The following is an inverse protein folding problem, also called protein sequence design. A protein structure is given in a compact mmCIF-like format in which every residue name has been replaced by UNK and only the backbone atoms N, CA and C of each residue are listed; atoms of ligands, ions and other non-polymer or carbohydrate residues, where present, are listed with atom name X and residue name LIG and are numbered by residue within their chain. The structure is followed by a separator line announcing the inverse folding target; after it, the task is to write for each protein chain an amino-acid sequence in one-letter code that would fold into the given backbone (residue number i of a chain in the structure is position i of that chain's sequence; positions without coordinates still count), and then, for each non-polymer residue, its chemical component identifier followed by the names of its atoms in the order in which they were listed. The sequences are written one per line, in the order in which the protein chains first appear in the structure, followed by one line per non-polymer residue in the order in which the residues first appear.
data_IF_624590471200
#
_entry.id   IF_624590471200
#
_cell.length_a   1.000
_cell.length_b   1.000
_cell.length_c   1.000
_cell.angle_alpha   90.00
_cell.angle_beta   90.00
_cell.angle_gamma   90.00
#
_symmetry.space_group_name_H-M   'P 1'
#
loop_
_entity.id
_entity.type
_entity.pdbx_description
1 polymer ?
#
# COMPACT_ATOMS: atom_id res chain seq x y z
N UNK A 1 -6.02 1.40 -2.65
CA UNK A 1 -5.10 1.53 -1.85
C UNK A 1 -5.66 2.29 -0.57
N UNK A 2 -5.54 1.45 0.79
CA UNK A 2 -6.23 2.09 1.79
C UNK A 2 -5.30 2.37 3.23
N UNK A 3 -5.74 3.31 4.05
CA UNK A 3 -5.01 3.80 5.57
C UNK A 3 -4.51 2.65 5.84
N UNK A 4 -3.38 2.37 6.15
CA UNK A 4 -2.44 0.98 6.64
C UNK A 4 -2.57 1.12 8.42
N UNK A 5 -3.39 2.18 9.22
CA UNK A 5 -3.51 2.18 10.41
C UNK A 5 -4.87 1.54 10.64
N UNK A 6 -5.13 1.11 12.02
CA UNK A 6 -6.17 0.53 12.24
C UNK A 6 -6.03 -1.51 12.10
N UNK A 7 -6.61 -2.36 13.38
CA UNK A 7 -6.45 -3.00 13.16
C UNK A 7 -7.36 -3.95 12.12
N UNK A 8 -8.25 -3.86 11.56
CA UNK A 8 -9.88 -4.52 10.98
C UNK A 8 -9.30 -4.29 9.64
N UNK A 9 -8.03 -3.08 9.21
CA UNK A 9 -7.95 -2.87 7.59
C UNK A 9 -7.09 -4.23 6.97
N UNK A 10 -6.77 -4.94 7.47
CA UNK A 10 -5.89 -5.91 6.76
C UNK A 10 -7.45 -6.95 6.30
N UNK A 11 -7.71 -7.38 7.28
CA UNK A 11 -8.91 -8.28 7.25
C UNK A 11 -10.37 -7.92 6.00
N UNK A 12 -10.44 -6.06 6.26
CA UNK A 12 -11.41 -5.95 5.45
C UNK A 12 -10.70 -6.30 3.82
N UNK A 13 -9.98 -5.38 3.85
CA UNK A 13 -8.97 -5.10 2.19
C UNK A 13 -8.77 -7.10 1.78
N UNK A 14 -8.58 -7.84 2.68
CA UNK A 14 -8.20 -8.89 2.38
C UNK A 14 -10.12 -9.95 2.22
N UNK A 15 -10.91 -10.12 2.68
CA UNK A 15 -11.79 -9.61 2.51
C UNK A 15 -13.00 -9.31 1.20
N UNK A 16 -12.35 -7.93 0.50
CA UNK A 16 -12.81 -7.53 -0.58
C UNK A 16 -11.76 -8.83 -1.89
N UNK A 17 -10.85 -8.55 -1.46
CA UNK A 17 -9.80 -9.47 -2.14
C UNK A 17 -10.40 -10.85 -2.62
N UNK A 18 -10.94 -11.45 -1.61
CA UNK A 18 -11.44 -12.90 -1.27
C UNK A 18 -10.36 -14.09 -1.31
N UNK A 19 -9.22 -13.33 -0.31
CA UNK A 19 -8.08 -13.86 0.24
C UNK A 19 -7.82 -14.22 1.45
N UNK A 20 -6.65 -14.78 1.76
CA UNK A 20 -6.46 -15.25 3.39
C UNK A 20 -6.34 -13.94 4.20
N UNK A 21 -6.90 -13.86 5.21
CA UNK A 21 -6.84 -12.58 6.33
C UNK A 21 -5.66 -12.82 6.98
N UNK A 22 -4.78 -13.97 6.70
CA UNK A 22 -3.41 -13.47 7.38
C UNK A 22 -2.23 -12.60 6.22
N UNK A 23 -2.64 -12.65 5.38
CA UNK A 23 -1.41 -12.07 4.00
C UNK A 23 -1.64 -10.43 4.71
N UNK A 24 -0.69 -9.88 4.91
CA UNK A 24 0.03 -8.32 4.84
C UNK A 24 -0.05 -7.74 3.72
N UNK A 25 0.09 -6.45 3.20
CA UNK A 25 0.17 -6.08 2.29
C UNK A 25 1.24 -5.18 2.27
N UNK A 26 1.70 -4.50 1.36
CA UNK A 26 2.77 -3.65 1.05
C UNK A 26 2.66 -2.24 1.03
N UNK A 27 3.14 -1.53 2.07
CA UNK A 27 3.13 -0.38 2.21
C UNK A 27 4.05 0.46 0.93
N UNK A 28 2.96 2.18 0.57
CA UNK A 28 3.98 3.35 -0.49
C UNK A 28 3.67 4.05 0.43
N UNK A 29 5.27 4.63 0.43
CA UNK A 29 5.30 5.23 1.43
C UNK A 29 6.24 6.80 0.35
N UNK A 30 5.85 7.88 0.52
CA UNK A 30 6.55 9.41 0.41
C UNK A 30 8.51 9.19 0.81
N UNK A 31 9.42 8.88 -0.07
CA UNK A 31 10.93 8.15 -0.09
C UNK A 31 11.05 9.01 1.07
N UNK A 32 11.19 10.76 1.08
CA UNK A 32 11.75 10.97 2.83
C UNK A 32 11.63 11.02 3.59
N UNK A 33 10.54 9.92 4.12
CA UNK A 33 9.69 9.44 5.07
C UNK A 33 10.03 8.30 5.80
N UNK A 34 10.85 7.32 4.72
CA UNK A 34 11.03 5.91 4.88
C UNK A 34 11.72 5.55 5.88
N UNK A 35 13.19 6.48 6.60
CA UNK A 35 13.81 5.77 7.31
C UNK A 35 13.35 6.28 8.66
N UNK A 36 11.85 7.21 8.46
CA UNK A 36 11.31 7.27 9.83
C UNK A 36 10.22 5.95 10.46
N UNK A 37 9.93 5.38 9.50
CA UNK A 37 9.24 4.15 9.74
C UNK A 37 9.77 3.10 9.70
N UNK A 38 10.93 2.57 8.74
CA UNK A 38 11.37 1.53 8.62
C UNK A 38 13.10 1.46 8.42
N UNK A 39 13.75 0.38 9.06
CA UNK A 39 14.77 0.42 9.31
C UNK A 39 15.44 0.19 8.18
N UNK A 40 15.72 1.14 7.10
CA UNK A 40 16.74 0.68 5.73
C UNK A 40 17.30 0.02 5.87
N UNK A 41 17.78 -0.63 4.88
CA UNK A 41 19.11 -0.74 4.55
C UNK A 41 20.22 0.10 4.01
N UNK A 42 21.69 0.19 4.67
CA UNK A 42 22.77 1.13 4.13
C UNK A 42 23.03 1.01 3.15
N UNK A 43 22.68 2.54 2.31
CA UNK A 43 22.62 2.67 0.87
C UNK A 43 21.98 2.47 0.14
N UNK A 44 20.46 2.41 0.79
CA UNK A 44 19.15 2.16 -0.11
C UNK A 44 18.19 3.24 0.17
N UNK A 45 17.87 4.50 -0.54
CA UNK A 45 17.13 5.39 0.14
C UNK A 45 15.94 5.11 -0.73
N UNK A 46 16.02 4.32 -1.71
CA UNK A 46 14.76 4.12 -2.69
C UNK A 46 14.27 2.53 -3.13
N UNK A 47 13.36 2.38 -3.37
CA UNK A 47 12.72 1.21 -3.29
C UNK A 47 11.44 1.09 -4.16
N UNK A 48 11.50 1.67 -5.51
CA UNK A 48 10.51 1.78 -6.40
C UNK A 48 9.41 0.72 -7.10
N UNK A 49 10.16 -0.75 -6.45
CA UNK A 49 9.54 -2.16 -6.73
C UNK A 49 9.67 -2.75 -6.03
N UNK A 50 9.38 -2.23 -4.71
CA UNK A 50 9.43 -3.33 -3.76
C UNK A 50 9.91 -4.68 -3.25
N UNK A 51 11.33 -4.15 -3.77
CA UNK A 51 12.87 -5.17 -4.19
C UNK A 51 13.09 -5.26 -2.44
N UNK A 52 12.67 -4.51 -1.49
CA UNK A 52 13.67 -4.58 -0.02
C UNK A 52 12.30 -4.84 0.91
N UNK A 53 12.93 -5.65 1.86
CA UNK A 53 12.02 -5.84 2.74
C UNK A 53 12.47 -5.43 4.03
N UNK A 54 12.29 -4.60 5.07
CA UNK A 54 12.85 -3.87 6.79
C UNK A 54 12.36 -4.06 7.19
N UNK A 55 12.77 -3.69 8.62
CA UNK A 55 11.69 -4.25 10.08
C UNK A 55 11.22 -2.75 10.10
N UNK A 56 9.87 -2.98 10.53
CA UNK A 56 8.61 -1.59 10.68
C UNK A 56 8.96 -1.44 12.31
N UNK A 57 9.34 0.03 12.48
CA UNK A 57 9.93 1.03 13.76
C UNK A 57 8.46 0.86 14.68
N UNK A 58 7.32 0.53 14.02
CA UNK A 58 6.10 0.88 14.23
C UNK A 58 4.72 0.00 14.41
N UNK A 59 5.16 -1.26 14.04
CA UNK A 59 4.31 -2.82 13.70
C UNK A 59 2.75 -2.21 14.35
N UNK A 60 2.83 -1.74 15.78
CA UNK A 60 1.45 -1.85 16.20
C UNK A 60 0.74 -0.65 15.99
N UNK A 61 0.89 -0.13 14.90
CA UNK A 61 0.34 1.29 14.25
C UNK A 61 -0.19 0.95 12.96
N UNK A 62 0.84 0.14 12.59
CA UNK A 62 0.40 -0.86 11.05
C UNK A 62 -0.04 -1.95 10.62
N UNK A 63 -0.70 -2.68 11.57
CA UNK A 63 -0.54 -3.78 11.57
C UNK A 63 -1.14 -4.50 10.54
N UNK A 64 -1.57 -3.75 9.25
CA UNK A 64 -2.06 -4.41 7.67
C UNK A 64 -0.95 -4.37 6.97
N UNK A 65 0.42 -4.07 7.05
CA UNK A 65 1.29 -3.66 6.33
C UNK A 65 2.41 -4.49 6.84
N UNK A 66 2.66 -5.30 8.38
CA UNK A 66 3.32 -5.97 8.40
C UNK A 66 3.10 -7.15 8.61
N UNK A 67 4.43 -7.87 8.17
CA UNK A 67 4.53 -9.55 8.31
C UNK A 67 4.61 -10.16 10.11
N UNK A 68 4.93 -11.55 10.21
CA UNK A 68 4.66 -11.78 11.24
C UNK A 68 6.07 -11.64 11.98
N UNK A 69 6.94 -11.33 11.14
CA UNK A 69 8.55 -11.34 11.60
C UNK A 69 8.59 -9.59 12.06
N UNK A 70 7.58 -9.10 12.10
CA UNK A 70 7.91 -7.34 12.45
C UNK A 70 8.39 -7.18 10.92
N UNK A 71 8.66 -7.09 10.11
CA UNK A 71 9.17 -6.40 8.48
C UNK A 71 7.91 -6.36 7.59
N UNK A 72 8.31 -5.46 6.71
CA UNK A 72 7.59 -4.68 5.36
C UNK A 72 8.07 -4.77 4.09
N UNK A 73 7.73 -5.40 3.14
CA UNK A 73 8.03 -5.15 1.84
C UNK A 73 7.92 -3.59 1.03
N UNK A 74 8.39 -2.74 1.09
CA UNK A 74 8.46 -1.67 1.42
C UNK A 74 8.51 -1.08 -0.18
N UNK A 75 7.90 -0.16 -1.08
CA UNK A 75 7.71 0.33 -2.07
C UNK A 75 7.64 2.03 -1.72
N UNK A 76 9.15 2.84 -1.70
CA UNK A 76 9.50 4.37 -1.89
C UNK A 76 8.56 4.97 -3.25
N UNK A 77 8.19 6.19 -3.07
CA UNK A 77 8.19 7.19 -4.24
C UNK A 77 8.81 8.33 -4.02
N UNK A 78 9.86 8.40 -5.12
CA UNK A 78 10.64 9.44 -5.16
C UNK A 78 10.36 10.83 -5.27
N UNK A 79 10.74 11.96 -4.93
CA UNK A 79 10.31 13.17 -5.32
C UNK A 79 9.80 13.64 -6.53
N UNK A 80 11.06 13.17 -7.73
CA UNK A 80 10.85 13.26 -8.93
C UNK A 80 9.97 12.35 -9.97
N UNK A 81 9.10 11.68 -9.13
CA UNK A 81 8.07 10.53 -9.54
C UNK A 81 7.08 10.83 -10.23
N UNK A 82 6.36 10.32 -11.50
CA UNK A 82 5.54 10.45 -12.27
C UNK A 82 4.36 10.77 -11.69
N UNK A 83 3.67 11.40 -11.84
CA UNK A 83 2.34 12.66 -10.78
C UNK A 83 1.39 11.77 -10.18
N UNK A 84 1.22 10.63 -10.53
CA UNK A 84 -0.12 10.16 -9.77
C UNK A 84 -0.31 9.87 -8.04
N UNK A 85 0.83 8.69 -7.84
CA UNK A 85 0.76 8.32 -6.85
C UNK A 85 1.60 9.38 -5.80
N UNK A 86 2.71 10.08 -6.15
CA UNK A 86 2.83 11.28 -5.47
C UNK A 86 2.47 12.10 -5.12
N UNK A 87 1.50 12.66 -5.60
CA UNK A 87 0.64 13.67 -5.60
C UNK A 87 -0.46 13.21 -4.54
N UNK A 88 -1.03 11.82 -5.23
CA UNK A 88 -2.01 11.64 -4.13
C UNK A 88 -1.34 10.78 -2.52
N UNK A 89 0.15 10.74 -2.46
CA UNK A 89 0.26 10.71 -1.26
C UNK A 89 0.83 11.72 -0.71
N UNK A 90 1.17 12.95 -1.39
CA UNK A 90 1.22 14.17 -0.39
C UNK A 90 -0.03 14.57 0.26
N UNK A 91 -1.01 14.78 -0.62
CA UNK A 91 -2.61 15.14 -0.02
C UNK A 91 -2.86 14.34 0.71
N UNK A 92 -2.56 12.81 0.85
CA UNK A 92 -2.95 11.93 1.89
C UNK A 92 -2.20 12.68 3.71
N UNK A 93 -0.65 12.56 3.11
CA UNK A 93 0.20 13.22 4.41
C UNK A 93 -0.40 14.23 4.86
N UNK A 94 -0.73 15.65 4.20
CA UNK A 94 -1.29 16.55 4.57
C UNK A 94 -2.55 16.49 5.57
N UNK A 95 -3.71 15.75 5.20
CA UNK A 95 -4.45 15.73 5.36
C UNK A 95 -4.77 14.62 6.69
N UNK A 96 -3.81 13.91 6.69
CA UNK A 96 -3.85 13.01 8.28
C UNK A 96 -2.26 12.46 8.64
N UNK A 97 -1.42 13.21 8.36
CA UNK A 97 0.29 13.15 8.96
C UNK A 97 0.46 11.85 8.75
N UNK A 98 0.13 10.97 8.14
CA UNK A 98 0.47 9.55 7.55
C UNK A 98 1.36 9.71 6.11
N UNK A 99 2.81 9.52 6.16
CA UNK A 99 3.35 9.52 4.83
C UNK A 99 2.99 7.88 4.02
N UNK A 100 2.52 7.26 4.27
CA UNK A 100 1.97 6.23 3.27
C UNK A 100 0.46 5.50 3.58
N UNK A 101 0.71 5.03 2.14
CA UNK A 101 -0.88 4.11 2.11
C UNK A 101 -0.46 2.45 1.77
N UNK A 102 -1.66 1.39 2.52
CA UNK A 102 -1.45 0.07 2.06
C UNK A 102 -1.07 -0.36 0.43
N UNK A 103 -0.66 -0.54 0.08
CA UNK A 103 -0.85 -0.92 -1.74
C UNK A 103 -1.20 -2.64 -1.95
N UNK A 104 -1.80 -2.37 -3.16
CA UNK A 104 -2.88 -3.99 -3.07
C UNK A 104 -2.75 -4.12 -4.87
N UNK A 105 -2.66 -4.88 -5.77
CA UNK A 105 -3.27 -4.75 -7.23
C UNK A 105 -4.76 -4.35 -7.16
N UNK A 106 -5.25 -3.91 -8.04
CA UNK A 106 -6.94 -4.12 -8.36
C UNK A 106 -7.19 -5.20 -8.84
N UNK A 107 -7.82 -5.86 -8.03
CA UNK A 107 -8.09 -7.29 -8.78
C UNK A 107 -8.67 -7.85 -7.79
N UNK A 108 -9.48 -9.15 -7.65
CA UNK A 108 -10.30 -10.30 -7.03
C UNK A 108 -9.47 -11.44 -7.08
N UNK A 109 -8.95 -12.22 -6.22
CA UNK A 109 -8.45 -13.62 -6.27
C UNK A 109 -9.07 -14.42 -7.39
N UNK A 110 -8.14 -14.90 -7.90
CA UNK A 110 -8.58 -15.74 -9.93
C UNK A 110 -8.73 -14.90 -11.04
N UNK A 111 -8.82 -13.32 -10.53
CA UNK A 111 -9.21 -12.30 -12.12
C UNK A 111 -7.60 -11.54 -11.97
N UNK A 112 -7.63 -11.39 -13.80
CA UNK A 112 -6.63 -11.23 -13.80
C UNK A 112 -6.65 -9.07 -12.99
N UNK A 113 -5.99 -8.47 -13.26
CA UNK A 113 -5.65 -6.88 -12.92
C UNK A 113 -6.33 -6.14 -13.81
N UNK A 114 -7.25 -5.17 -12.89
CA UNK A 114 -7.93 -3.94 -13.92
C UNK A 114 -6.74 -3.48 -14.83
N UNK A 115 -6.99 -3.47 -15.85
CA UNK A 115 -6.23 -2.78 -16.85
C UNK A 115 -6.71 -1.67 -17.57
N UNK A 116 -7.74 -1.59 -17.76
CA UNK A 116 -8.03 0.03 -18.67
C UNK A 116 -9.73 0.39 -18.04
N UNK A 117 -10.17 1.20 -18.78
CA UNK A 117 -11.43 1.40 -18.05
C UNK A 117 -12.69 0.96 -17.89
N UNK A 118 -12.89 0.26 -18.87
CA UNK A 118 -13.58 -1.05 -19.42
C UNK A 118 -13.62 -2.23 -18.15
N UNK A 119 -12.40 -2.48 -17.69
CA UNK A 119 -12.52 -3.26 -16.62
C UNK A 119 -13.02 -3.33 -15.24
N UNK A 120 -12.40 -1.38 -15.30
CA UNK A 120 -13.09 -0.81 -13.76
C UNK A 120 -14.08 -0.34 -13.62
N UNK A 121 -15.11 -0.20 -14.90
CA UNK A 121 -16.15 -0.23 -14.82
C UNK A 121 -17.33 -1.11 -14.49
N UNK A 122 -16.85 -2.37 -15.14
CA UNK A 122 -16.57 -3.92 -14.95
C UNK A 122 -16.01 -4.20 -13.54
N UNK A 123 -15.70 -3.83 -12.58
CA UNK A 123 -14.97 -4.02 -11.02
C UNK A 123 -16.29 -3.43 -10.52
N UNK A 124 -16.30 -2.05 -11.20
CA UNK A 124 -17.12 -1.67 -10.30
C UNK A 124 -18.43 -2.38 -9.92
N UNK A 125 -19.54 -2.92 -11.25
CA UNK A 125 -20.67 -3.02 -11.18
C UNK A 125 -20.67 -4.45 -10.36
N UNK A 126 -19.45 -5.13 -10.71
CA UNK A 126 -19.46 -6.86 -9.73
C UNK A 126 -19.10 -6.60 -8.45
N UNK A 127 -18.27 -5.93 -8.09
CA UNK A 127 -18.19 -5.43 -6.43
C UNK A 127 -18.72 -4.40 -5.43
N UNK A 128 -19.09 -3.34 -6.57
CA UNK A 128 -19.46 -2.18 -5.71
C UNK A 128 -18.41 -1.32 -5.31
N UNK A 129 -17.62 -1.36 -5.72
CA UNK A 129 -16.16 -0.93 -5.31
C UNK A 129 -15.30 0.82 -6.43
N UNK A 130 -16.13 1.71 -5.89
CA UNK A 130 -15.47 3.01 -7.03
C UNK A 130 -14.31 2.96 -7.15
N UNK A 131 -14.24 2.68 -8.43
CA UNK A 131 -12.33 3.00 -8.93
C UNK A 131 -12.63 4.70 -9.39
N UNK A 132 -11.79 5.38 -8.77
CA UNK A 132 -11.32 6.42 -9.29
C UNK A 132 -9.84 6.16 -10.12
N UNK A 133 -9.80 6.98 -11.20
CA UNK A 133 -8.84 7.31 -12.20
C UNK A 133 -8.30 8.87 -12.22
#
# INVERSE_FOLDING_TARGET
MADPRGADIKDRVNEIKRRQKFRPFAPVILEEHADDYFDMPKGWSSTGYMQIVAPCKRPDLFPAIVHADGTSRIQTVPRKSPAGIRRLLEKWYIMTGCPMLLNTSLNIRGEPMVNDRADADRFEQLYGIKVVS
#
